data_IF_851252799099
#
_entry.id   IF_851252799099
#
_cell.length_a   1.000
_cell.length_b   1.000
_cell.length_c   1.000
_cell.angle_alpha   90.00
_cell.angle_beta   90.00
_cell.angle_gamma   90.00
#
_symmetry.space_group_name_H-M   'P 1'
#
loop_
_entity.id
_entity.type
_entity.pdbx_description
1 polymer ?
#
# COMPACT_ATOMS: atom_id res chain seq x y z
N UNK A 1 -21.83 -16.36 18.98
CA UNK A 1 -21.30 -15.38 18.25
C UNK A 1 -20.32 -14.28 19.06
N UNK A 2 -19.23 -14.37 19.42
CA UNK A 2 -18.40 -13.49 19.83
C UNK A 2 -18.59 -11.91 19.10
N UNK A 3 -18.78 -11.05 20.38
CA UNK A 3 -19.03 -9.26 19.73
C UNK A 3 -17.60 -9.09 19.72
N UNK A 4 -17.31 -8.57 18.29
CA UNK A 4 -15.72 -8.16 18.50
C UNK A 4 -15.72 -6.54 19.11
N UNK A 5 -14.77 -6.86 19.93
CA UNK A 5 -14.56 -5.10 21.00
C UNK A 5 -14.30 -4.30 19.75
N UNK A 6 -15.42 -3.35 19.55
CA UNK A 6 -14.74 -1.94 18.92
C UNK A 6 -13.73 -1.03 19.52
N UNK A 7 -13.05 -1.12 18.94
CA UNK A 7 -11.91 -0.47 19.37
C UNK A 7 -12.47 1.13 19.33
N UNK A 8 -11.37 1.94 20.04
CA UNK A 8 -12.36 3.00 20.48
C UNK A 8 -11.81 3.94 19.70
N UNK A 9 -12.64 4.69 18.66
CA UNK A 9 -12.96 5.61 17.60
C UNK A 9 -12.01 6.68 17.89
N UNK A 10 -10.80 6.83 18.02
CA UNK A 10 -10.03 8.33 18.43
C UNK A 10 -10.17 9.34 17.28
N UNK A 11 -10.91 10.78 18.07
CA UNK A 11 -10.73 11.45 16.69
C UNK A 11 -9.56 12.58 17.80
N UNK A 12 -8.53 13.34 16.30
CA UNK A 12 -7.90 13.98 16.04
C UNK A 12 -7.92 15.21 15.64
N UNK A 13 -7.81 16.83 16.03
CA UNK A 13 -7.62 17.94 15.41
C UNK A 13 -6.06 18.53 14.94
N UNK A 14 -6.35 18.76 13.64
CA UNK A 14 -4.93 19.46 13.20
C UNK A 14 -5.21 20.31 12.47
N UNK A 15 -4.09 21.44 12.31
CA UNK A 15 -4.04 22.48 11.43
C UNK A 15 -3.22 22.42 10.30
N UNK A 16 -3.64 22.90 9.20
CA UNK A 16 -3.43 22.37 7.90
C UNK A 16 -3.09 23.68 7.22
N UNK A 17 -2.06 23.98 6.41
CA UNK A 17 -2.25 25.10 5.16
C UNK A 17 -3.47 24.76 4.50
N UNK A 18 -4.01 26.69 3.98
CA UNK A 18 -5.30 26.29 2.88
C UNK A 18 -5.10 25.78 1.65
N UNK A 19 -3.89 25.28 1.31
CA UNK A 19 -3.09 24.66 0.02
C UNK A 19 -3.45 23.09 0.31
N UNK A 20 -2.93 22.62 1.88
CA UNK A 20 -3.75 21.34 1.82
C UNK A 20 -4.95 21.05 1.94
N UNK A 21 -5.96 21.88 2.31
CA UNK A 21 -7.27 21.43 2.42
C UNK A 21 -7.99 21.63 1.51
N UNK A 22 -7.42 22.47 0.00
CA UNK A 22 -8.11 21.89 -1.08
C UNK A 22 -7.16 21.16 -1.57
N UNK A 23 -6.22 20.48 -1.60
CA UNK A 23 -5.95 19.45 -2.51
C UNK A 23 -7.05 18.31 -1.38
N UNK A 24 -7.21 18.44 0.12
CA UNK A 24 -7.99 17.30 0.78
C UNK A 24 -9.39 17.19 -0.19
N UNK A 25 -10.00 18.42 -0.77
CA UNK A 25 -11.40 18.41 -1.29
C UNK A 25 -11.06 18.17 -2.35
N UNK A 26 -10.39 17.77 -3.10
CA UNK A 26 -10.25 17.67 -4.48
C UNK A 26 -10.08 16.02 -4.38
N UNK A 27 -9.61 15.59 -3.44
CA UNK A 27 -9.55 13.84 -3.16
C UNK A 27 -11.01 13.44 -2.64
N UNK A 28 -11.07 14.61 -1.75
CA UNK A 28 -13.20 13.97 -1.40
C UNK A 28 -14.31 13.72 -2.63
N UNK A 29 -13.62 15.00 -3.74
CA UNK A 29 -14.33 14.67 -4.57
C UNK A 29 -14.38 13.37 -5.58
N UNK A 30 -12.79 13.10 -5.64
CA UNK A 30 -12.59 11.86 -6.24
C UNK A 30 -13.23 10.61 -5.87
N UNK A 31 -12.82 10.25 -4.41
CA UNK A 31 -13.34 9.33 -3.56
C UNK A 31 -14.80 8.93 -4.33
N UNK A 32 -15.91 10.32 -3.99
CA UNK A 32 -17.08 10.34 -4.63
C UNK A 32 -17.16 9.78 -6.25
N UNK A 33 -16.89 10.31 -6.88
CA UNK A 33 -17.26 10.09 -8.05
C UNK A 33 -16.65 8.40 -8.10
N UNK A 34 -15.43 7.95 -7.92
CA UNK A 34 -14.92 6.41 -7.83
C UNK A 34 -16.05 5.58 -7.10
N UNK A 35 -16.49 6.06 -5.84
CA UNK A 35 -17.59 5.23 -4.77
C UNK A 35 -18.81 6.06 -5.03
N UNK A 36 -19.85 5.98 -6.47
CA UNK A 36 -21.22 6.50 -6.09
C UNK A 36 -22.15 5.88 -5.22
N UNK A 37 -22.56 6.60 -4.26
CA UNK A 37 -23.31 6.70 -3.28
C UNK A 37 -23.10 6.28 -1.81
N UNK A 38 -21.42 6.13 -1.46
CA UNK A 38 -20.47 6.81 -0.37
C UNK A 38 -20.38 8.44 -0.62
N UNK A 39 -20.65 8.96 1.10
CA UNK A 39 -21.00 10.28 1.53
C UNK A 39 -19.38 10.23 2.10
N UNK A 40 -18.24 10.37 0.92
CA UNK A 40 -16.86 10.54 1.68
C UNK A 40 -17.03 11.77 2.22
N UNK A 41 -16.64 11.98 3.44
CA UNK A 41 -15.68 13.34 3.81
C UNK A 41 -14.61 12.99 3.95
N UNK A 42 -13.97 14.54 4.62
CA UNK A 42 -12.86 14.91 4.63
C UNK A 42 -11.99 13.87 5.71
N UNK A 43 -12.79 13.38 6.61
CA UNK A 43 -11.77 12.79 7.35
C UNK A 43 -11.93 11.21 7.14
N UNK A 44 -12.66 10.78 6.12
CA UNK A 44 -12.65 9.42 5.41
C UNK A 44 -11.25 9.71 4.10
N UNK A 45 -11.24 10.75 3.10
CA UNK A 45 -10.23 10.88 2.62
C UNK A 45 -8.72 10.35 3.53
N UNK A 46 -8.75 11.60 4.70
CA UNK A 46 -7.49 11.64 5.29
C UNK A 46 -7.20 9.99 5.80
N UNK A 47 -8.02 9.05 6.32
CA UNK A 47 -8.13 7.74 6.64
C UNK A 47 -7.06 7.09 5.01
N UNK A 48 -8.19 7.39 3.83
CA UNK A 48 -7.52 6.75 3.08
C UNK A 48 -6.14 6.93 2.47
N UNK A 49 -5.63 8.43 2.52
CA UNK A 49 -4.17 9.03 2.01
C UNK A 49 -3.37 8.12 3.78
N UNK A 50 -4.10 7.93 4.81
CA UNK A 50 -2.84 7.79 5.96
C UNK A 50 -3.00 5.51 5.69
N UNK A 51 -3.94 5.12 5.34
CA UNK A 51 -3.95 4.00 5.22
C UNK A 51 -2.60 3.47 3.39
N UNK A 52 -2.62 4.35 2.87
CA UNK A 52 -2.27 4.47 1.37
C UNK A 52 -0.17 4.87 2.00
N UNK A 53 -0.06 5.90 2.79
CA UNK A 53 1.03 5.80 3.28
C UNK A 53 1.97 4.97 4.10
N UNK A 54 0.64 4.73 5.18
CA UNK A 54 1.34 3.39 5.83
C UNK A 54 1.45 2.23 4.92
N UNK A 55 1.18 2.07 3.91
CA UNK A 55 0.80 0.62 3.09
C UNK A 55 2.25 1.10 2.21
N UNK A 56 2.83 2.07 1.74
CA UNK A 56 4.05 2.37 1.34
C UNK A 56 5.11 2.56 2.17
N UNK A 57 5.25 2.54 3.82
CA UNK A 57 6.09 2.80 4.58
C UNK A 57 6.21 1.00 5.14
N UNK A 58 5.28 -0.02 5.09
CA UNK A 58 5.46 -0.78 5.26
C UNK A 58 5.94 -1.94 3.95
N UNK A 59 5.77 -1.37 2.92
CA UNK A 59 6.80 -1.79 1.61
C UNK A 59 7.81 -1.50 1.65
N UNK A 60 8.16 -0.47 1.95
CA UNK A 60 9.48 0.02 2.04
C UNK A 60 10.41 -0.25 3.14
N UNK A 61 9.99 -0.97 4.17
CA UNK A 61 10.58 -1.88 5.65
C UNK A 61 10.70 -3.32 4.79
N UNK A 62 10.06 -3.84 3.89
CA UNK A 62 10.23 -5.04 3.15
C UNK A 62 11.14 -4.56 1.96
N UNK A 63 10.90 -3.92 1.76
CA UNK A 63 11.77 -3.38 0.43
C UNK A 63 13.21 -2.03 0.48
N UNK A 64 13.90 -2.55 0.82
CA UNK A 64 15.21 -1.46 0.88
C UNK A 64 15.59 -2.05 -0.57
N UNK A 65 15.29 -0.85 -1.50
CA UNK A 65 15.97 -1.22 -2.68
C UNK A 65 17.54 -1.54 -2.78
N UNK A 66 17.84 -2.59 -2.53
CA UNK A 66 19.51 -3.23 -2.90
C UNK A 66 20.08 -2.23 -4.45
N UNK A 67 20.49 -1.49 -3.90
CA UNK A 67 20.76 -0.70 -5.26
C UNK A 67 22.15 -1.78 -5.75
N UNK A 68 21.43 -2.68 -6.50
CA UNK A 68 23.05 -3.54 -6.83
C UNK A 68 23.67 -2.65 -7.59
N UNK A 69 25.08 -3.12 -7.45
CA UNK A 69 25.88 -2.00 -8.20
C UNK A 69 26.06 -2.65 -9.40
N UNK A 70 26.57 -2.27 -10.48
CA UNK A 70 26.66 -2.91 -12.12
C UNK A 70 27.90 -3.82 -11.82
N UNK A 71 28.49 -4.16 -10.92
CA UNK A 71 29.21 -5.66 -11.18
C UNK A 71 28.55 -6.45 -10.36
N UNK A 72 27.38 -5.93 -9.43
CA UNK A 72 26.44 -7.67 -8.73
C UNK A 72 24.93 -7.69 -10.16
N UNK A 73 24.57 -6.74 -10.94
CA UNK A 73 23.75 -6.83 -11.81
C UNK A 73 24.65 -7.69 -12.94
N UNK A 74 25.79 -7.45 -13.35
CA UNK A 74 26.76 -8.86 -14.09
C UNK A 74 26.86 -10.08 -13.56
N UNK A 75 26.59 -10.37 -12.27
CA UNK A 75 26.89 -11.71 -11.69
C UNK A 75 25.29 -12.52 -11.78
N UNK A 76 23.91 -11.81 -11.48
CA UNK A 76 23.05 -11.77 -11.37
C UNK A 76 22.29 -12.52 -12.94
N UNK A 77 23.22 -12.09 -14.06
CA UNK A 77 22.68 -12.77 -15.71
C UNK A 77 23.35 -14.19 -15.78
N UNK A 78 24.35 -14.57 -14.33
CA UNK A 78 24.98 -15.72 -15.33
C UNK A 78 24.54 -17.00 -14.38
N UNK A 79 23.69 -16.54 -13.47
CA UNK A 79 23.59 -17.32 -12.15
C UNK A 79 21.64 -17.98 -12.49
N UNK A 80 20.96 -17.48 -13.53
CA UNK A 80 19.90 -17.75 -13.67
C UNK A 80 19.33 -19.23 -14.07
N UNK A 81 19.61 -19.77 -12.78
CA UNK A 81 19.39 -21.40 -12.29
C UNK A 81 18.01 -21.35 -11.36
N UNK A 82 16.96 -21.09 -11.82
CA UNK A 82 15.88 -21.04 -10.98
C UNK A 82 16.04 -22.55 -9.64
N UNK A 83 15.97 -22.47 -9.03
CA UNK A 83 16.47 -23.47 -8.12
C UNK A 83 15.34 -24.41 -8.41
N UNK A 84 15.38 -25.87 -8.37
CA UNK A 84 15.20 -27.08 -8.80
C UNK A 84 13.47 -27.26 -7.94
N UNK A 85 14.04 -26.70 -6.20
CA UNK A 85 12.88 -26.66 -5.26
C UNK A 85 11.54 -25.55 -6.10
N UNK A 86 12.14 -24.97 -6.62
CA UNK A 86 11.39 -23.59 -6.56
C UNK A 86 10.84 -23.78 -8.02
N UNK A 87 11.01 -24.29 -9.29
CA UNK A 87 10.32 -24.85 -10.13
C UNK A 87 9.74 -25.80 -9.84
N UNK A 88 9.60 -26.82 -9.18
CA UNK A 88 8.61 -27.87 -8.92
C UNK A 88 7.41 -27.22 -8.08
N UNK A 89 8.02 -26.55 -7.62
CA UNK A 89 6.58 -26.12 -6.52
C UNK A 89 5.62 -25.13 -7.30
N UNK A 90 6.39 -24.61 -8.37
CA UNK A 90 5.58 -23.63 -9.05
C UNK A 90 4.58 -24.50 -10.28
N UNK A 91 5.17 -25.49 -10.47
CA UNK A 91 4.82 -26.24 -11.45
C UNK A 91 3.80 -27.40 -11.04
N UNK A 92 3.89 -28.00 -9.82
CA UNK A 92 2.44 -28.02 -8.47
C UNK A 92 1.42 -26.73 -8.72
N UNK A 93 1.83 -25.90 -8.64
CA UNK A 93 1.17 -24.72 -8.04
C UNK A 93 -0.20 -24.50 -9.03
N UNK A 94 0.89 -24.04 -10.29
CA UNK A 94 0.03 -23.73 -12.19
C UNK A 94 -0.46 -24.71 -12.71
N UNK A 95 -0.01 -26.37 -12.31
CA UNK A 95 -1.10 -27.18 -13.25
C UNK A 95 -2.41 -27.25 -13.04
N UNK A 96 -3.34 -26.21 -13.35
CA UNK A 96 -4.56 -26.95 -13.65
C UNK A 96 -4.74 -27.25 -14.74
#
# INVERSE_FOLDING_TARGET
>A
MPRRAIEPTATITVRLPLPLIEVLDQEVNRLRQETPGLNATRADAIRYLISLAKARLDMSAFYEPRIYSDAEMQQIGEDDTIPAKTRSWLEKRYRR
#
